data_IF_112353099675
#
_entry.id   IF_112353099675
#
_cell.length_a   1.000
_cell.length_b   1.000
_cell.length_c   1.000
_cell.angle_alpha   90.00
_cell.angle_beta   90.00
_cell.angle_gamma   90.00
#
_symmetry.space_group_name_H-M   'P 1'
#
loop_
_entity.id
_entity.type
_entity.pdbx_description
1 polymer ?
#
# COMPACT_ATOMS: atom_id res chain seq x y z
N UNK A 1 -6.00 8.55 -14.70
CA UNK A 1 -5.23 9.29 -13.38
C UNK A 1 -6.77 8.96 -12.52
N UNK A 2 -6.30 8.11 -11.60
CA UNK A 2 -7.26 8.25 -9.86
C UNK A 2 -6.60 9.28 -9.30
N UNK A 3 -7.57 9.73 -8.24
CA UNK A 3 -7.14 10.46 -6.93
C UNK A 3 -8.03 9.27 -5.92
N UNK A 4 -6.20 8.72 -5.21
CA UNK A 4 -7.02 7.93 -3.80
C UNK A 4 -6.20 7.91 -2.53
N UNK A 5 -6.36 7.59 -1.56
CA UNK A 5 -5.70 7.08 -0.12
C UNK A 5 -5.02 5.95 -0.38
N UNK A 6 -3.56 6.02 0.62
CA UNK A 6 -2.94 4.56 0.62
C UNK A 6 -3.49 3.79 1.51
N UNK A 7 -4.79 3.71 2.71
CA UNK A 7 -5.23 2.96 3.90
C UNK A 7 -4.90 3.93 4.64
N UNK A 8 -4.03 4.17 5.35
CA UNK A 8 -3.64 4.71 6.74
C UNK A 8 -3.97 5.77 7.37
N UNK A 9 -4.71 6.32 7.38
CA UNK A 9 -5.49 7.62 7.91
C UNK A 9 -5.46 8.16 9.54
N UNK A 10 -5.33 9.38 10.48
CA UNK A 10 -5.29 9.25 11.49
C UNK A 10 -6.63 9.70 11.61
N UNK A 11 -7.21 9.27 13.56
CA UNK A 11 -9.00 9.32 13.85
C UNK A 11 -8.88 7.54 14.55
N UNK A 12 -10.04 7.74 15.32
CA UNK A 12 -10.36 6.44 15.93
C UNK A 12 -12.20 6.52 15.39
N UNK A 13 -12.59 6.89 14.47
CA UNK A 13 -13.98 6.24 14.47
C UNK A 13 -13.76 5.77 12.75
N UNK A 14 -14.20 4.78 12.88
CA UNK A 14 -14.33 3.98 11.38
C UNK A 14 -14.93 4.62 10.17
N UNK A 15 -16.57 5.41 10.81
CA UNK A 15 -18.03 5.80 10.28
C UNK A 15 -17.50 7.34 9.79
N UNK A 16 -16.26 7.70 10.72
CA UNK A 16 -15.92 9.09 10.35
C UNK A 16 -15.04 9.21 9.14
N UNK A 17 -14.20 7.74 9.32
CA UNK A 17 -13.04 7.81 8.52
C UNK A 17 -13.81 7.55 6.76
N UNK A 18 -14.65 6.74 7.26
CA UNK A 18 -15.32 5.97 5.89
C UNK A 18 -16.18 7.42 4.58
N UNK A 19 -17.14 8.52 5.41
CA UNK A 19 -17.52 9.59 5.21
C UNK A 19 -16.31 10.11 4.72
N UNK A 20 -15.50 10.51 5.14
CA UNK A 20 -14.25 11.13 4.55
C UNK A 20 -13.51 10.94 3.44
N UNK A 21 -13.29 9.44 3.19
CA UNK A 21 -13.08 8.90 2.03
C UNK A 21 -13.84 8.85 1.14
N UNK A 22 -15.21 8.78 1.30
CA UNK A 22 -15.72 8.90 0.25
C UNK A 22 -16.42 10.26 -0.47
N UNK A 23 -16.11 11.15 0.87
CA UNK A 23 -16.57 12.65 0.17
C UNK A 23 -14.88 13.38 -0.35
N UNK A 24 -14.32 12.99 -0.43
CA UNK A 24 -12.76 13.73 -0.02
C UNK A 24 -11.69 12.73 -1.60
N UNK A 25 -11.81 11.64 -1.84
CA UNK A 25 -10.86 11.05 -2.11
C UNK A 25 -10.79 10.71 -3.58
N UNK A 26 -12.22 11.33 -4.19
CA UNK A 26 -12.11 11.08 -5.75
C UNK A 26 -12.99 9.77 -6.10
N UNK A 27 -12.86 8.87 -7.64
CA UNK A 27 -13.30 8.11 -7.59
C UNK A 27 -12.62 6.85 -7.52
N UNK A 28 -11.69 6.31 -6.70
CA UNK A 28 -11.05 5.27 -6.37
C UNK A 28 -11.19 5.26 -4.62
N UNK A 29 -12.18 5.81 -3.75
CA UNK A 29 -12.35 5.88 -2.29
C UNK A 29 -11.37 4.03 -2.26
N UNK A 30 -11.10 3.97 -0.94
CA UNK A 30 -10.04 3.12 -0.33
C UNK A 30 -10.56 2.46 0.99
N UNK A 31 -10.20 1.08 1.32
CA UNK A 31 -11.09 0.44 2.63
C UNK A 31 -10.38 1.71 3.44
N UNK A 32 -10.06 2.63 4.90
CA UNK A 32 -9.58 3.21 5.51
C UNK A 32 -8.91 2.24 6.80
N UNK A 33 -7.67 2.55 7.23
CA UNK A 33 -6.78 1.88 7.98
C UNK A 33 -6.78 2.65 9.28
N UNK A 34 -6.77 2.52 10.93
CA UNK A 34 -6.96 3.84 11.52
C UNK A 34 -5.93 2.78 12.41
N UNK A 35 -4.31 3.31 12.35
CA UNK A 35 -3.42 2.74 13.36
C UNK A 35 -3.83 3.53 14.66
N UNK A 36 -4.53 4.71 15.20
CA UNK A 36 -4.31 5.09 16.60
C UNK A 36 -5.13 4.13 17.17
N UNK A 37 -6.41 3.23 16.95
CA UNK A 37 -7.04 2.61 17.75
C UNK A 37 -6.12 1.35 18.11
N UNK A 38 -4.84 1.07 17.74
CA UNK A 38 -3.78 0.49 18.49
C UNK A 38 -3.24 -0.59 17.41
N UNK A 39 -2.56 -1.54 18.09
CA UNK A 39 -1.43 -2.58 16.99
C UNK A 39 -2.17 -3.33 16.03
N UNK A 40 -3.03 -3.67 16.55
CA UNK A 40 -4.23 -4.39 15.48
C UNK A 40 -4.77 -3.80 14.41
N UNK A 41 -5.02 -2.82 14.62
CA UNK A 41 -5.97 -1.77 13.23
C UNK A 41 -4.53 -1.12 12.28
N UNK A 42 -3.15 -1.62 12.78
CA UNK A 42 -2.01 -1.29 12.28
C UNK A 42 -2.14 -1.92 10.73
N UNK A 43 -0.89 -1.90 9.42
CA UNK A 43 -0.93 -2.47 9.14
C UNK A 43 -0.23 -3.76 8.64
N UNK A 44 0.54 -4.02 9.94
CA UNK A 44 0.90 -5.66 9.84
C UNK A 44 -0.65 -6.37 10.65
N UNK A 45 -1.38 -5.99 11.61
CA UNK A 45 -2.35 -6.12 12.78
C UNK A 45 -3.85 -6.78 11.73
N UNK A 46 -3.83 -5.45 10.28
CA UNK A 46 -5.04 -5.79 9.64
C UNK A 46 -4.61 -6.62 8.36
N UNK A 47 -3.18 -6.95 7.98
CA UNK A 47 -2.88 -8.10 7.17
C UNK A 47 -3.16 -9.41 7.77
N UNK A 48 -2.54 -9.42 9.13
CA UNK A 48 -2.71 -10.84 9.97
C UNK A 48 -4.22 -11.40 10.06
N UNK A 49 -5.04 -9.88 9.94
CA UNK A 49 -6.44 -10.41 10.04
C UNK A 49 -6.94 -11.20 8.69
N UNK A 50 -6.52 -10.93 7.73
CA UNK A 50 -6.95 -11.78 6.56
C UNK A 50 -6.42 -13.38 6.62
N UNK A 51 -5.60 -13.69 7.70
CA UNK A 51 -4.61 -14.73 7.31
C UNK A 51 -5.73 -16.05 8.35
N UNK A 52 -6.67 -16.72 7.50
CA UNK A 52 -7.01 -17.86 8.32
C UNK A 52 -6.27 -19.37 8.37
N UNK A 53 -5.51 -19.17 7.38
CA UNK A 53 -4.81 -20.94 7.61
C UNK A 53 -3.61 -20.57 8.72
N UNK A 54 -3.04 -19.20 8.87
CA UNK A 54 -2.09 -19.04 9.54
C UNK A 54 -2.37 -17.81 10.78
N UNK A 55 -1.84 -18.54 11.91
CA UNK A 55 -2.15 -17.32 13.51
C UNK A 55 -1.09 -16.37 13.71
N UNK A 56 -0.87 -15.14 13.37
CA UNK A 56 0.08 -13.84 13.68
C UNK A 56 -0.70 -13.53 15.01
N UNK A 57 0.33 -13.79 16.33
CA UNK A 57 0.09 -12.87 16.93
C UNK A 57 0.92 -11.84 17.75
N UNK A 58 0.86 -11.20 18.49
CA UNK A 58 1.44 -10.19 19.60
C UNK A 58 2.74 -10.74 20.16
N UNK A 59 3.94 -10.94 19.74
CA UNK A 59 5.25 -11.32 20.55
C UNK A 59 5.66 -10.17 21.63
N UNK A 60 6.45 -10.46 22.07
CA UNK A 60 7.09 -9.62 23.03
C UNK A 60 8.09 -8.50 22.31
N UNK A 61 8.33 -8.56 21.38
CA UNK A 61 9.51 -7.55 20.45
C UNK A 61 8.78 -7.29 18.75
N UNK A 62 8.09 -8.13 18.51
CA UNK A 62 7.81 -8.39 16.85
C UNK A 62 6.02 -9.46 17.30
N UNK A 63 5.75 -9.01 16.11
CA UNK A 63 4.41 -10.12 15.64
C UNK A 63 5.00 -11.55 15.14
N UNK A 64 4.37 -12.20 15.84
CA UNK A 64 5.21 -13.83 15.74
C UNK A 64 4.24 -14.73 15.18
N UNK A 65 4.83 -15.73 14.03
CA UNK A 65 3.76 -17.15 13.73
C UNK A 65 3.70 -17.46 14.59
N UNK A 66 1.98 -18.40 15.15
CA UNK A 66 1.61 -19.22 16.07
C UNK A 66 1.18 -20.24 15.31
N UNK A 67 1.07 -21.69 16.45
CA UNK A 67 0.49 -22.79 15.56
C UNK A 67 -0.70 -22.93 15.87
N UNK A 68 -1.16 -21.99 16.61
CA UNK A 68 -2.53 -22.00 17.26
C UNK A 68 -3.02 -20.66 17.26
N UNK A 69 -4.31 -20.23 16.61
CA UNK A 69 -5.14 -18.93 17.37
C UNK A 69 -5.02 -18.78 18.61
N UNK A 70 -4.69 -17.14 18.87
CA UNK A 70 -5.09 -16.79 19.96
C UNK A 70 -5.88 -16.00 20.51
N UNK A 71 -6.22 -15.46 21.72
CA UNK A 71 -7.50 -14.29 21.86
C UNK A 71 -7.15 -13.00 21.04
N UNK A 72 -5.94 -12.62 20.68
CA UNK A 72 -5.46 -11.39 19.95
C UNK A 72 -5.88 -11.50 17.99
N UNK A 73 -5.71 -13.19 17.60
CA UNK A 73 -6.11 -13.73 16.79
C UNK A 73 -7.25 -13.21 16.17
N UNK A 74 -8.20 -13.79 17.11
CA UNK A 74 -9.91 -13.84 17.53
C UNK A 74 -10.45 -12.39 17.00
N UNK A 75 -10.03 -11.61 18.11
CA UNK A 75 -9.81 -10.09 18.03
C UNK A 75 -9.55 -9.24 16.59
N UNK A 76 -8.77 -9.57 15.94
CA UNK A 76 -8.38 -8.95 14.70
C UNK A 76 -9.23 -9.72 13.88
N UNK A 77 -10.07 -10.52 13.86
CA UNK A 77 -10.81 -10.86 12.74
C UNK A 77 -12.08 -10.16 13.10
N UNK A 78 -12.76 -9.90 14.05
CA UNK A 78 -14.08 -9.67 14.48
C UNK A 78 -13.81 -8.07 14.13
N UNK A 79 -12.82 -7.22 14.59
CA UNK A 79 -12.28 -5.81 14.27
C UNK A 79 -12.82 -5.68 12.98
N UNK A 80 -12.42 -6.75 11.86
CA UNK A 80 -11.86 -6.68 10.38
C UNK A 80 -13.60 -6.26 10.02
N UNK A 81 -14.29 -7.82 10.53
CA UNK A 81 -15.58 -7.37 10.04
C UNK A 81 -16.28 -6.68 10.70
N UNK A 82 -16.28 -5.98 11.91
CA UNK A 82 -17.20 -4.95 12.57
C UNK A 82 -16.67 -3.12 11.44
N UNK A 83 -15.68 -3.13 10.99
CA UNK A 83 -15.18 -2.19 10.34
C UNK A 83 -15.54 -2.30 8.57
N UNK A 84 -15.54 -3.21 8.60
CA UNK A 84 -16.46 -3.45 7.11
C UNK A 84 -17.45 -3.01 7.65
N UNK A 85 -18.40 -3.71 8.14
CA UNK A 85 -19.69 -3.41 8.67
C UNK A 85 -20.33 -1.69 8.84
N UNK A 86 -19.10 -0.76 9.68
CA UNK A 86 -19.30 0.92 9.87
C UNK A 86 -19.13 1.36 8.51
N UNK A 87 -18.14 0.58 7.96
CA UNK A 87 -17.80 1.43 6.37
C UNK A 87 -19.55 0.87 5.54
N UNK A 88 -19.73 0.05 5.40
CA UNK A 88 -20.97 -0.37 4.51
C UNK A 88 -22.25 0.54 4.95
N UNK A 89 -22.11 0.81 6.37
CA UNK A 89 -23.59 1.71 7.20
C UNK A 89 -23.24 2.71 6.47
N UNK A 90 -22.16 3.26 5.61
CA UNK A 90 -22.04 4.77 5.33
C UNK A 90 -22.07 4.93 3.80
N UNK A 91 -21.22 3.84 3.54
CA UNK A 91 -21.02 3.48 1.63
C UNK A 91 -21.93 3.02 0.89
N UNK A 92 -22.78 2.47 1.57
CA UNK A 92 -24.08 1.28 1.08
C UNK A 92 -23.77 0.24 0.07
N UNK A 93 -24.28 0.08 -0.49
CA UNK A 93 -24.16 -1.66 -1.03
C UNK A 93 -23.51 -1.15 -2.95
N UNK A 94 -23.76 0.10 -2.96
CA UNK A 94 -23.32 0.32 -4.36
C UNK A 94 -21.92 0.76 -4.76
N UNK A 95 -20.60 0.91 -4.52
CA UNK A 95 -19.60 1.96 -4.80
C UNK A 95 -19.05 1.56 -6.07
N UNK A 96 -19.06 1.60 -7.81
CA UNK A 96 -18.16 1.66 -8.50
C UNK A 96 -17.07 0.87 -8.32
N UNK A 97 -15.95 1.01 -7.74
CA UNK A 97 -14.60 1.04 -7.64
C UNK A 97 -14.32 0.58 -5.93
N UNK A 98 -13.72 -0.01 -5.36
CA UNK A 98 -12.98 -0.02 -3.69
C UNK A 98 -11.45 -0.64 -4.12
N UNK A 99 -10.72 0.08 -3.55
CA UNK A 99 -9.26 -0.18 -3.66
C UNK A 99 -9.08 -0.97 -1.56
N UNK A 100 -8.17 -1.67 -1.53
CA UNK A 100 -7.87 -2.46 -0.35
C UNK A 100 -6.36 -2.98 -0.63
N UNK A 101 -6.26 -2.28 0.35
CA UNK A 101 -4.60 -2.70 0.53
C UNK A 101 -3.98 -4.06 1.93
N UNK A 102 -2.76 -4.43 1.75
CA UNK A 102 -2.37 -5.38 2.47
C UNK A 102 -0.82 -4.75 2.78
N UNK A 103 -0.27 -5.58 3.79
CA UNK A 103 1.29 -5.51 3.53
C UNK A 103 1.41 -6.87 2.72
N UNK A 104 2.58 -6.36 2.11
CA UNK A 104 3.37 -7.41 0.84
C UNK A 104 3.92 -8.67 1.41
N UNK A 105 4.05 -9.81 0.90
CA UNK A 105 4.56 -10.88 1.43
C UNK A 105 6.49 -10.87 1.79
N UNK A 106 6.83 -9.55 1.01
CA UNK A 106 8.69 -9.77 1.27
C UNK A 106 8.37 -9.14 3.15
N UNK A 107 8.20 -7.69 3.00
CA UNK A 107 7.43 -7.25 4.18
C UNK A 107 6.87 -7.54 5.22
N UNK A 108 6.18 -9.06 4.55
CA UNK A 108 5.14 -9.27 6.31
C UNK A 108 6.32 -10.72 6.50
N UNK A 109 6.83 -11.22 6.01
CA UNK A 109 7.36 -11.96 6.41
C UNK A 109 9.11 -11.63 6.85
N UNK A 110 8.97 -10.48 6.42
CA UNK A 110 10.43 -9.81 7.52
C UNK A 110 9.84 -9.03 8.45
N UNK A 111 8.57 -8.79 8.80
CA UNK A 111 7.81 -7.98 10.09
C UNK A 111 7.91 -9.69 10.97
N UNK A 112 7.41 -10.37 10.41
CA UNK A 112 7.02 -11.24 11.56
C UNK A 112 8.04 -12.59 11.77
N UNK A 113 8.20 -13.12 13.29
CA UNK A 113 8.91 -14.14 13.56
C UNK A 113 8.58 -15.48 13.22
N UNK A 114 9.44 -16.43 13.93
CA UNK A 114 9.05 -17.80 13.99
C UNK A 114 8.64 -17.95 15.67
N UNK A 115 8.56 -19.49 16.35
CA UNK A 115 8.69 -19.23 17.42
C UNK A 115 9.98 -19.53 18.37
N UNK A 116 10.79 -19.72 17.25
CA UNK A 116 12.27 -19.42 18.12
C UNK A 116 13.28 -18.46 17.84
N UNK A 117 12.40 -16.72 17.44
CA UNK A 117 13.06 -15.66 16.67
C UNK A 117 13.57 -15.31 15.58
N UNK A 118 13.67 -16.12 14.74
CA UNK A 118 14.40 -15.93 13.42
C UNK A 118 12.76 -15.24 12.79
N UNK A 119 13.14 -14.67 11.83
CA UNK A 119 12.36 -14.14 10.47
C UNK A 119 11.51 -15.25 9.96
N UNK A 120 10.41 -15.14 9.50
CA UNK A 120 9.79 -15.91 8.64
C UNK A 120 10.80 -15.99 7.49
N UNK A 121 11.09 -14.63 6.72
CA UNK A 121 11.49 -14.71 5.58
C UNK A 121 12.96 -15.57 5.53
N UNK A 122 13.40 -16.38 6.61
CA UNK A 122 15.04 -16.86 6.69
C UNK A 122 14.77 -18.41 6.61
N UNK A 123 13.01 -18.89 6.53
CA UNK A 123 12.44 -20.08 6.44
C UNK A 123 11.74 -20.00 5.17
N UNK A 124 12.18 -20.94 3.85
CA UNK A 124 11.58 -21.20 2.66
C UNK A 124 10.43 -21.54 2.97
N UNK A 125 10.18 -22.77 4.13
CA UNK A 125 9.00 -23.40 4.11
C UNK A 125 7.99 -22.83 5.02
N UNK A 126 8.31 -21.97 5.80
CA UNK A 126 7.40 -20.93 6.34
C UNK A 126 6.41 -19.33 5.80
N UNK A 127 8.12 -18.98 5.08
CA UNK A 127 7.41 -18.10 3.93
C UNK A 127 6.55 -18.51 2.66
N UNK A 128 6.91 -20.07 2.19
CA UNK A 128 5.64 -19.96 1.19
C UNK A 128 4.30 -20.49 1.89
N UNK A 129 4.16 -21.03 3.18
CA UNK A 129 3.11 -21.46 3.93
C UNK A 129 2.49 -19.62 4.12
N UNK A 130 3.21 -18.90 4.62
CA UNK A 130 2.59 -16.99 5.03
C UNK A 130 2.49 -16.69 3.50
N UNK A 131 3.40 -16.91 2.47
CA UNK A 131 2.57 -16.47 1.31
C UNK A 131 1.25 -17.16 0.54
N UNK A 132 1.30 -18.24 0.83
CA UNK A 132 -0.07 -19.01 0.14
C UNK A 132 -1.02 -18.43 1.29
N UNK A 133 -1.29 -18.44 2.68
CA UNK A 133 -1.77 -17.93 3.59
C UNK A 133 -2.33 -16.19 2.96
N UNK A 134 -1.43 -15.46 2.75
CA UNK A 134 -1.57 -14.34 2.69
C UNK A 134 -2.28 -14.15 0.90
N UNK A 135 -1.82 -15.02 0.04
CA UNK A 135 -2.91 -14.98 -1.36
C UNK A 135 -4.27 -15.21 -1.10
N UNK A 136 -4.75 -16.30 -0.51
CA UNK A 136 -6.03 -16.72 -0.18
C UNK A 136 -6.68 -16.15 0.90
N UNK A 137 -6.26 -15.13 1.90
CA UNK A 137 -6.78 -14.03 2.18
C UNK A 137 -6.99 -12.86 1.76
N UNK A 138 -6.09 -12.73 0.96
CA UNK A 138 -7.01 -11.26 -0.65
C UNK A 138 -7.37 -11.98 -0.89
N UNK A 139 -7.72 -12.81 -1.81
CA UNK A 139 -8.70 -13.17 -2.62
C UNK A 139 -10.18 -13.41 -1.44
N UNK A 140 -10.34 -13.97 -0.59
CA UNK A 140 -11.37 -13.62 -0.11
C UNK A 140 -11.62 -12.62 0.12
N UNK A 141 -10.89 -11.69 0.78
CA UNK A 141 -11.21 -10.13 1.76
C UNK A 141 -11.81 -9.56 0.37
N UNK A 142 -11.14 -9.92 -0.84
CA UNK A 142 -11.37 -8.82 -2.59
C UNK A 142 -13.02 -9.60 -2.99
N UNK A 143 -13.21 -10.53 -2.68
CA UNK A 143 -14.52 -11.08 -2.63
C UNK A 143 -15.29 -11.02 -1.96
N UNK A 144 -14.93 -10.65 -0.76
CA UNK A 144 -15.96 -10.26 0.79
C UNK A 144 -16.39 -9.13 0.21
N UNK A 145 -15.64 -7.78 -0.13
CA UNK A 145 -15.34 -6.71 -0.59
C UNK A 145 -16.61 -5.89 -1.62
N UNK A 146 -15.74 -6.79 -3.29
CA UNK A 146 -16.49 -7.07 -3.93
C UNK A 146 -18.53 -7.37 -3.59
N UNK A 147 -18.53 -8.29 -2.93
CA UNK A 147 -19.66 -8.80 -2.58
C UNK A 147 -20.88 -7.64 -1.79
N UNK A 148 -19.72 -6.81 -0.77
CA UNK A 148 -20.45 -6.54 -0.07
C UNK A 148 -21.02 -4.90 -0.59
N UNK A 149 -20.09 -4.05 -1.34
CA UNK A 149 -20.21 -3.04 -1.99
C UNK A 149 -20.76 -3.31 -3.47
N UNK A 150 -20.84 -3.94 -4.29
CA UNK A 150 -21.17 -4.02 -5.53
C UNK A 150 -20.11 -3.77 -6.76
N UNK A 151 -18.66 -3.81 -6.14
CA UNK A 151 -17.37 -2.78 -6.47
C UNK A 151 -16.56 -3.72 -7.18
N UNK A 152 -15.67 -3.14 -8.27
CA UNK A 152 -14.74 -3.70 -9.38
C UNK A 152 -13.83 -3.10 -7.53
N UNK A 153 -12.68 -4.39 -7.04
CA UNK A 153 -11.94 -4.52 -6.32
C UNK A 153 -10.77 -4.38 -6.77
N UNK A 154 -9.65 -3.31 -6.68
CA UNK A 154 -8.34 -2.74 -6.78
C UNK A 154 -7.37 -3.34 -5.68
N UNK A 155 -6.34 -3.54 -5.39
CA UNK A 155 -5.10 -4.57 -4.47
C UNK A 155 -3.99 -3.71 -4.57
N UNK A 156 -3.81 -3.39 -3.27
CA UNK A 156 -2.24 -2.44 -3.34
C UNK A 156 -1.68 -3.47 -2.22
N UNK A 157 -0.18 -3.81 -2.41
CA UNK A 157 0.52 -4.34 -1.64
C UNK A 157 1.63 -3.22 -1.21
N UNK A 158 1.49 -3.33 0.07
CA UNK A 158 2.58 -2.50 0.61
C UNK A 158 3.85 -3.22 1.05
N UNK A 159 5.46 -2.36 0.43
CA UNK A 159 6.41 -3.72 0.73
C UNK A 159 7.52 -2.37 1.55
N UNK A 160 7.42 -2.12 2.46
CA UNK A 160 8.09 -0.76 2.62
C UNK A 160 9.73 -1.45 3.37
N UNK A 161 9.59 -2.51 3.42
CA UNK A 161 11.38 -3.57 3.47
C UNK A 161 11.67 -3.93 2.42
N UNK A 162 11.11 -3.91 1.69
CA UNK A 162 12.03 -4.74 0.18
C UNK A 162 12.98 -3.78 0.11
N UNK A 163 13.75 -2.85 -0.04
CA UNK A 163 14.68 -2.35 -0.29
C UNK A 163 15.99 -3.21 0.43
N UNK A 164 15.58 -3.24 1.94
CA UNK A 164 15.99 -3.80 2.78
C UNK A 164 16.00 -5.50 2.37
N UNK A 165 15.23 -6.20 2.10
CA UNK A 165 15.14 -7.56 1.56
C UNK A 165 16.17 -7.41 0.40
N UNK A 166 16.27 -6.82 -0.79
CA UNK A 166 16.89 -6.69 -1.57
C UNK A 166 18.56 -6.41 -1.04
N UNK A 167 18.94 -5.40 -0.45
CA UNK A 167 20.38 -5.44 0.08
C UNK A 167 20.89 -6.36 0.84
N UNK A 168 20.13 -6.89 1.81
CA UNK A 168 20.36 -8.06 2.98
C UNK A 168 20.83 -6.98 3.62
N UNK A 169 20.21 -6.05 4.23
CA UNK A 169 20.31 -5.29 5.56
C UNK A 169 19.36 -5.21 6.32
N UNK A 170 18.48 -6.20 6.87
CA UNK A 170 17.36 -6.72 7.42
C UNK A 170 18.38 -6.92 8.72
N UNK A 171 17.51 -6.98 9.71
CA UNK A 171 18.22 -7.16 11.21
C UNK A 171 18.17 -8.80 11.29
N UNK A 172 19.07 -9.11 11.41
CA UNK A 172 18.82 -10.85 12.09
C UNK A 172 18.24 -11.20 13.56
N UNK A 173 18.66 -11.77 13.73
CA UNK A 173 18.18 -12.18 15.26
C UNK A 173 18.78 -11.33 16.55
N UNK A 174 20.11 -10.88 15.99
CA UNK A 174 20.85 -10.23 16.78
C UNK A 174 21.45 -8.90 16.15
N UNK A 175 21.78 -7.87 16.99
CA UNK A 175 22.00 -6.70 16.70
C UNK A 175 23.78 -6.80 15.56
N UNK A 176 23.73 -7.75 15.41
CA UNK A 176 25.09 -8.32 15.03
C UNK A 176 25.14 -8.89 13.67
N UNK A 177 23.93 -9.34 13.55
CA UNK A 177 23.71 -10.60 12.34
C UNK A 177 22.36 -9.58 11.28
N UNK A 178 22.79 -9.89 9.79
CA UNK A 178 21.84 -9.75 8.67
C UNK A 178 21.33 -10.68 7.97
N UNK A 179 20.03 -10.06 7.71
CA UNK A 179 19.34 -11.72 6.87
C UNK A 179 20.08 -11.40 5.18
N UNK A 180 20.30 -12.21 4.75
CA UNK A 180 21.09 -12.48 3.45
C UNK A 180 20.21 -12.06 2.55
N UNK A 181 20.42 -10.75 1.32
CA UNK A 181 19.99 -10.54 0.42
C UNK A 181 19.41 -11.73 -0.28
N UNK A 182 17.78 -11.26 -0.99
CA UNK A 182 16.78 -11.88 -1.65
C UNK A 182 17.25 -11.82 -3.30
N UNK A 183 17.57 -12.51 -4.09
CA UNK A 183 17.57 -12.29 -5.36
C UNK A 183 16.26 -11.68 -6.50
N UNK A 184 16.79 -10.44 -7.16
CA UNK A 184 15.45 -9.67 -7.47
C UNK A 184 14.41 -10.51 -8.61
N UNK A 185 15.05 -11.38 -9.04
CA UNK A 185 14.58 -12.78 -9.84
C UNK A 185 13.29 -13.21 -8.95
N UNK A 186 13.47 -13.92 -7.77
CA UNK A 186 12.93 -14.33 -6.50
C UNK A 186 11.91 -13.48 -6.38
N UNK A 187 12.10 -12.37 -5.84
CA UNK A 187 11.41 -10.91 -5.04
C UNK A 187 10.40 -10.85 -6.54
N UNK A 188 10.60 -10.36 -7.68
CA UNK A 188 9.82 -10.39 -8.83
C UNK A 188 8.54 -11.56 -9.24
N UNK A 189 9.30 -12.64 -8.97
CA UNK A 189 8.25 -14.03 -9.02
C UNK A 189 7.51 -13.71 -8.18
N UNK A 190 7.97 -13.82 -6.64
CA UNK A 190 6.78 -13.99 -5.59
C UNK A 190 5.28 -12.87 -6.07
N UNK A 191 6.32 -11.77 -5.84
CA UNK A 191 4.87 -10.62 -6.36
C UNK A 191 4.35 -10.65 -7.31
N UNK A 192 4.75 -11.39 -8.88
CA UNK A 192 3.94 -11.61 -9.64
C UNK A 192 2.51 -12.25 -9.56
N UNK A 193 2.79 -13.17 -8.26
CA UNK A 193 2.20 -14.45 -7.82
C UNK A 193 0.44 -13.77 -7.30
N UNK A 194 1.16 -12.91 -6.87
CA UNK A 194 -0.30 -11.66 -6.32
C UNK A 194 -1.03 -10.42 -7.17
N UNK A 195 -0.16 -10.38 -7.94
CA UNK A 195 -1.04 -9.77 -9.10
C UNK A 195 -1.55 -8.09 -9.00
N UNK A 196 -1.45 -7.69 -7.94
CA UNK A 196 -1.85 -6.66 -7.28
C UNK A 196 -1.63 -5.52 -8.55
N UNK A 197 -2.50 -4.39 -8.08
CA UNK A 197 -3.02 -3.37 -9.27
C UNK A 197 -1.58 -2.34 -8.58
N UNK A 198 -1.21 -2.19 -7.41
CA UNK A 198 -0.96 -1.31 -7.03
C UNK A 198 0.25 -1.94 -6.17
N UNK A 199 1.44 -1.18 -6.20
CA UNK A 199 2.80 -2.01 -5.42
C UNK A 199 3.38 -0.60 -4.25
N UNK A 200 3.20 0.01 -3.50
CA UNK A 200 3.66 0.75 -2.55
C UNK A 200 5.21 0.34 -1.90
N UNK A 201 5.93 1.26 -2.52
CA UNK A 201 7.52 1.32 -1.70
C UNK A 201 7.99 2.33 -0.96
N UNK A 202 8.88 2.32 0.07
CA UNK A 202 9.37 3.26 1.03
C UNK A 202 10.56 4.01 0.14
N UNK A 203 10.88 3.31 -0.99
CA UNK A 203 12.17 4.18 -1.95
C UNK A 203 11.91 3.47 -3.70
N UNK A 204 12.62 4.44 -4.06
CA UNK A 204 12.34 3.66 -6.42
C UNK A 204 13.18 2.68 -5.85
N UNK A 205 12.47 1.50 -6.29
CA UNK A 205 13.37 0.32 -7.27
C UNK A 205 12.61 0.10 -8.42
N UNK A 206 13.24 0.56 -9.22
CA UNK A 206 13.13 0.62 -10.96
C UNK A 206 13.16 -1.01 -11.49
N UNK A 207 13.89 -1.89 -10.66
CA UNK A 207 14.01 -3.40 -11.53
C UNK A 207 12.35 -4.32 -10.45
N UNK A 208 11.86 -3.43 -10.14
CA UNK A 208 10.34 -4.04 -9.60
C UNK A 208 9.52 -4.24 -10.60
N UNK A 209 9.19 -5.59 -10.76
CA UNK A 209 7.66 -5.82 -11.55
C UNK A 209 6.17 -5.29 -10.80
N UNK A 210 5.83 -4.18 -11.74
CA UNK A 210 4.67 -3.76 -11.35
C UNK A 210 3.69 -3.04 -11.84
N UNK A 211 2.27 -3.29 -11.71
CA UNK A 211 1.28 -2.31 -12.69
C UNK A 211 1.38 -1.09 -12.58
N UNK A 212 1.77 -0.47 -11.24
CA UNK A 212 1.63 0.54 -10.85
C UNK A 212 2.80 0.86 -9.49
N UNK A 213 3.71 1.60 -9.39
CA UNK A 213 4.64 1.74 -8.29
C UNK A 213 3.61 2.84 -7.62
N UNK A 214 3.76 2.71 -6.43
CA UNK A 214 3.28 4.28 -5.41
C UNK A 214 4.80 4.73 -4.53
N UNK A 215 5.11 6.09 -4.76
CA UNK A 215 6.07 6.17 -4.40
C UNK A 215 5.85 8.26 -3.78
N UNK A 216 6.72 8.30 -3.10
CA UNK A 216 6.71 9.97 -2.98
C UNK A 216 7.45 10.53 -3.42
N UNK A 217 6.80 11.61 -3.70
CA UNK A 217 6.70 12.70 -4.98
C UNK A 217 8.41 12.92 -4.33
N UNK A 218 7.80 13.66 -3.24
CA UNK A 218 9.49 14.65 -3.12
C UNK A 218 10.90 13.77 -2.77
N UNK A 219 10.99 12.47 -2.82
CA UNK A 219 11.66 11.62 -2.87
C UNK A 219 12.53 11.45 -4.42
N UNK A 220 11.73 11.76 -5.35
CA UNK A 220 11.99 11.89 -7.16
C UNK A 220 13.26 12.97 -7.95
N UNK A 221 13.26 13.52 -7.23
CA UNK A 221 13.91 14.73 -7.39
C UNK A 221 15.63 14.23 -7.56
N UNK A 222 16.38 13.33 -7.67
CA UNK A 222 17.64 13.03 -7.80
C UNK A 222 17.59 12.99 -9.40
N UNK A 223 19.21 13.16 -9.53
CA UNK A 223 19.07 12.81 -10.99
C UNK A 223 19.04 11.69 -11.87
N UNK A 224 19.47 10.37 -10.39
CA UNK A 224 19.45 8.89 -10.55
C UNK A 224 17.48 8.62 -10.93
N UNK A 225 17.15 8.99 -9.62
CA UNK A 225 15.30 8.80 -9.82
C UNK A 225 14.49 9.08 -11.01
N UNK A 226 14.89 10.30 -11.49
CA UNK A 226 14.99 11.64 -12.64
C UNK A 226 14.78 10.17 -13.89
N UNK A 227 15.84 9.75 -14.21
CA UNK A 227 16.24 8.70 -15.52
C UNK A 227 15.64 7.25 -15.48
N UNK A 228 15.30 7.08 -13.98
CA UNK A 228 14.66 5.93 -13.63
C UNK A 228 13.22 6.15 -13.47
N UNK A 229 12.86 7.10 -13.62
CA UNK A 229 11.26 7.19 -13.49
C UNK A 229 10.97 7.40 -15.12
N UNK A 230 11.86 8.47 -15.68
CA UNK A 230 11.55 8.19 -17.23
C UNK A 230 11.33 6.94 -17.89
N UNK A 231 12.47 6.59 -17.73
CA UNK A 231 12.41 5.03 -18.31
C UNK A 231 11.14 3.64 -18.12
N UNK A 232 11.15 4.26 -16.51
CA UNK A 232 9.59 3.37 -16.26
C UNK A 232 8.27 3.93 -17.05
N UNK A 233 8.05 5.17 -17.13
CA UNK A 233 7.10 5.81 -18.21
C UNK A 233 6.85 5.42 -19.18
N UNK A 234 8.38 5.24 -20.11
CA UNK A 234 9.06 4.92 -21.45
C UNK A 234 8.50 3.80 -21.93
N UNK A 235 8.30 2.95 -20.50
CA UNK A 235 8.23 0.73 -20.76
C UNK A 235 6.59 1.07 -20.83
N UNK A 236 5.87 2.17 -20.83
CA UNK A 236 4.46 2.22 -20.85
C UNK A 236 3.44 1.97 -19.02
N UNK A 237 4.79 1.79 -18.08
CA UNK A 237 4.68 1.85 -16.50
C UNK A 237 3.24 2.90 -16.24
N UNK A 238 3.03 2.78 -15.05
CA UNK A 238 2.53 3.59 -14.42
C UNK A 238 2.62 3.78 -12.73
N UNK A 239 2.46 5.35 -12.46
CA UNK A 239 3.56 5.77 -11.03
C UNK A 239 2.18 6.26 -10.42
N UNK A 240 2.01 5.76 -8.95
CA UNK A 240 0.91 6.75 -8.34
C UNK A 240 2.28 7.67 -7.54
N UNK A 241 2.06 9.06 -7.51
CA UNK A 241 2.52 9.82 -6.68
C UNK A 241 1.98 10.74 -5.39
N UNK A 242 2.87 10.64 -4.13
CA UNK A 242 2.63 10.75 -3.10
C UNK A 242 2.84 12.19 -2.91
N UNK A 243 2.15 13.19 -2.68
CA UNK A 243 1.77 14.69 -2.68
C UNK A 243 1.59 15.07 -1.42
N UNK A 244 1.90 15.88 -0.99
CA UNK A 244 1.72 16.70 0.64
C UNK A 244 1.94 18.60 0.06
N UNK A 245 1.00 19.38 0.24
CA UNK A 245 1.25 20.69 0.25
C UNK A 245 0.07 21.26 0.96
N UNK A 246 -0.70 22.64 0.57
CA UNK A 246 -1.57 23.23 1.06
C UNK A 246 -1.92 24.27 -0.35
N UNK A 247 -1.13 24.13 -1.70
CA UNK A 247 -1.29 25.04 -2.65
C UNK A 247 -1.24 23.71 -3.93
N UNK A 248 -2.91 23.03 -4.27
CA UNK A 248 -2.46 22.24 -5.54
C UNK A 248 -1.68 22.68 -6.77
N UNK A 249 -2.38 23.99 -6.99
CA UNK A 249 -1.54 24.44 -8.42
C UNK A 249 0.04 24.30 -8.79
N UNK A 250 0.34 24.79 -7.33
CA UNK A 250 2.18 24.74 -7.18
C UNK A 250 2.76 23.31 -6.91
N UNK A 251 1.67 22.08 -6.47
CA UNK A 251 2.18 20.43 -6.50
C UNK A 251 2.35 20.58 -8.36
N UNK A 252 1.06 20.56 -8.82
CA UNK A 252 0.97 20.02 -9.84
C UNK A 252 1.80 20.54 -11.15
N UNK A 253 2.09 22.28 -10.96
CA UNK A 253 3.06 22.59 -11.43
C UNK A 253 4.51 21.57 -11.52
N UNK A 254 5.36 21.55 -9.90
CA UNK A 254 6.14 20.44 -9.66
C UNK A 254 6.04 19.51 -10.59
N UNK A 255 5.04 18.84 -10.64
CA UNK A 255 5.06 17.53 -11.45
C UNK A 255 4.85 17.51 -12.81
N UNK A 256 4.43 18.38 -13.40
CA UNK A 256 4.87 18.75 -15.05
C UNK A 256 6.22 19.16 -15.11
N UNK A 257 6.77 20.02 -14.53
CA UNK A 257 8.12 20.28 -14.54
C UNK A 257 9.17 18.95 -14.80
N UNK A 258 8.47 18.38 -13.87
CA UNK A 258 8.98 17.42 -13.44
C UNK A 258 9.39 16.30 -14.87
N UNK A 259 8.46 15.88 -15.26
CA UNK A 259 7.87 15.52 -16.28
C UNK A 259 9.10 16.50 -18.00
N UNK A 260 8.94 17.55 -17.51
CA UNK A 260 10.17 18.37 -19.22
C UNK A 260 11.25 18.04 -18.66
N UNK A 261 11.67 17.85 -17.21
CA UNK A 261 12.99 17.41 -16.85
C UNK A 261 13.98 16.31 -17.36
N UNK A 262 12.83 14.42 -17.56
CA UNK A 262 12.63 13.95 -18.15
C UNK A 262 12.61 13.86 -19.64
N UNK A 263 12.39 14.93 -19.73
CA UNK A 263 11.98 15.02 -21.59
C UNK A 263 10.66 14.40 -21.99
N UNK A 264 10.17 14.07 -21.53
CA UNK A 264 8.53 13.46 -21.34
C UNK A 264 7.33 14.64 -21.39
N UNK A 265 6.75 14.21 -22.68
CA UNK A 265 5.40 14.97 -22.76
C UNK A 265 4.37 14.68 -21.75
N UNK A 266 3.91 16.29 -21.50
CA UNK A 266 3.09 16.52 -20.12
C UNK A 266 1.59 16.02 -20.40
N UNK A 267 1.44 15.54 -21.86
CA UNK A 267 -0.34 14.89 -21.83
C UNK A 267 0.37 13.73 -21.47
N UNK A 268 1.19 12.52 -21.08
CA UNK A 268 1.19 11.53 -20.60
C UNK A 268 0.70 11.53 -19.23
N UNK A 269 0.66 12.51 -18.33
CA UNK A 269 0.51 12.76 -16.95
C UNK A 269 -0.78 12.45 -16.65
N UNK A 270 -2.04 12.51 -17.89
CA UNK A 270 -2.72 11.82 -17.31
C UNK A 270 -3.67 10.66 -17.19
N UNK A 271 -2.56 9.92 -17.98
CA UNK A 271 -2.40 8.26 -18.50
C UNK A 271 -2.01 7.64 -17.89
N UNK A 272 -0.90 8.28 -16.90
CA UNK A 272 0.23 6.93 -16.62
C UNK A 272 0.66 7.93 -14.86
N UNK A 273 -0.25 8.97 -14.51
CA UNK A 273 0.46 9.28 -13.26
C UNK A 273 -1.10 9.13 -12.31
N UNK A 274 -1.24 8.66 -11.05
CA UNK A 274 -2.46 8.67 -9.97
C UNK A 274 -1.68 9.38 -9.04
N UNK A 275 -2.66 9.87 -8.20
CA UNK A 275 -2.25 10.89 -7.20
C UNK A 275 -2.63 10.58 -5.66
N UNK A 276 -1.73 10.95 -4.63
CA UNK A 276 -2.30 10.60 -3.22
C UNK A 276 -1.45 11.04 -2.46
N UNK A 277 -2.73 11.07 -1.05
CA UNK A 277 -2.08 12.75 0.11
C UNK A 277 -0.86 11.11 0.40
N UNK A 278 0.18 12.18 0.90
CA UNK A 278 1.30 11.17 1.88
C UNK A 278 2.50 12.90 2.37
N UNK A 279 2.41 12.67 3.59
CA UNK A 279 2.19 12.02 4.64
C UNK A 279 0.46 12.80 4.76
N UNK A 280 -0.42 11.43 5.45
CA UNK A 280 -1.53 12.34 5.95
C UNK A 280 -1.57 12.65 7.15
N UNK A 281 -1.46 13.90 7.84
CA UNK A 281 -1.33 14.43 9.15
C UNK A 281 -3.33 15.19 9.08
N UNK A 282 -4.16 15.38 8.87
CA UNK A 282 -5.32 15.57 8.82
C UNK A 282 -5.89 15.00 7.20
N UNK A 283 -6.88 13.97 7.98
CA UNK A 283 -7.79 13.26 6.87
C UNK A 283 -8.24 14.05 5.58
N UNK A 284 -9.49 14.90 5.81
CA UNK A 284 -10.03 15.40 4.81
C UNK A 284 -9.23 16.88 4.26
N UNK A 285 -8.69 17.40 4.69
CA UNK A 285 -7.79 18.30 3.85
C UNK A 285 -6.73 17.58 3.25
N UNK A 286 -5.93 17.05 3.48
CA UNK A 286 -5.49 16.04 2.57
C UNK A 286 -5.71 14.66 1.36
N UNK A 287 -7.05 14.36 1.42
CA UNK A 287 -7.67 13.52 0.39
C UNK A 287 -8.20 15.04 -0.40
N UNK A 288 -8.50 15.63 0.00
CA UNK A 288 -9.18 17.16 -0.68
C UNK A 288 -8.27 17.14 -1.81
N UNK A 289 -7.31 18.22 -1.13
CA UNK A 289 -5.73 18.15 -1.75
C UNK A 289 -5.35 17.81 -3.12
N UNK A 290 -5.39 16.08 -2.78
CA UNK A 290 -4.42 15.33 -4.25
C UNK A 290 -5.47 14.99 -5.07
N UNK A 291 -6.98 15.04 -4.52
CA UNK A 291 -8.32 15.08 -5.72
C UNK A 291 -8.39 16.55 -6.61
N UNK A 292 -7.40 17.58 -5.63
CA UNK A 292 -8.10 19.14 -6.30
C UNK A 292 -6.38 19.19 -7.45
N UNK A 293 -5.21 18.35 -6.68
CA UNK A 293 -3.94 18.09 -7.78
C UNK A 293 -4.46 17.58 -8.90
N UNK A 294 -4.71 16.49 -9.05
CA UNK A 294 -5.46 14.95 -9.76
C UNK A 294 -6.24 16.14 -10.52
N UNK A 295 -7.21 16.71 -10.07
CA UNK A 295 -8.00 17.58 -10.70
C UNK A 295 -7.45 18.27 -12.15
N UNK A 296 -6.48 19.56 -11.40
CA UNK A 296 -5.31 20.19 -12.26
C UNK A 296 -5.13 19.46 -13.22
N UNK A 297 -4.37 18.40 -13.09
CA UNK A 297 -3.37 17.77 -13.89
C UNK A 297 -4.57 17.15 -15.12
N UNK A 298 -5.54 16.65 -14.87
CA UNK A 298 -6.38 16.23 -15.89
C UNK A 298 -6.66 17.33 -16.75
N UNK A 299 -6.71 18.38 -15.98
CA UNK A 299 -7.42 19.34 -17.64
C UNK A 299 -6.46 20.31 -17.75
N UNK A 300 -4.83 20.58 -17.23
CA UNK A 300 -4.48 21.68 -18.14
C UNK A 300 -2.92 21.21 -18.26
N UNK A 301 -2.57 19.88 -17.42
CA UNK A 301 -1.31 19.55 -17.83
C UNK A 301 -0.07 19.81 -19.07
N UNK A 302 -1.31 20.27 -20.43
CA UNK A 302 -0.68 20.50 -21.43
C UNK A 302 0.05 22.05 -21.22
N UNK A 303 -0.67 22.80 -20.84
CA UNK A 303 -0.29 24.22 -20.12
C UNK A 303 0.34 24.59 -19.35
N UNK A 304 0.54 23.73 -17.94
CA UNK A 304 1.12 23.93 -17.09
C UNK A 304 2.39 24.71 -16.75
#
# INVERSE_FOLDING_TARGET
MDAFGLGPMPGYSMGEAADIVMGETGDLPHLPQLPDRGIHAGAIGRTAGLLEAVSIDRGPRSWVLSDRPQLISHRIGDQMSRDLDEIQEVWGESVPRVKVQAVGPWSLAAAVELGNGHRAITDSGAFRDLCGALLAGIQEHTAQVAQRFGAEVRVQLDEPLLADVLSGTLPGTTDFDTIRAVPADQVNATLAEFGADYLRLREPLWEVAAKTVLLDFAGLASPEHLDGLGQWIDGGARIGLGVAGHDARTEAISIAQHFDRMGLSRERIPEQVDIFPWPVEKAAPSYSFAAEVAGILIRDAGDL
#
